data_IF_853397169030
#
_entry.id   IF_853397169030
#
_cell.length_a   1.000
_cell.length_b   1.000
_cell.length_c   1.000
_cell.angle_alpha   90.00
_cell.angle_beta   90.00
_cell.angle_gamma   90.00
#
_symmetry.space_group_name_H-M   'P 1'
#
loop_
_entity.id
_entity.type
_entity.pdbx_description
1 polymer ?
#
# COMPACT_ATOMS: atom_id res chain seq x y z
N UNK A 1 -33.43 -62.63 39.41
CA UNK A 1 -34.24 -61.77 39.88
C UNK A 1 -34.03 -60.51 39.97
N UNK A 2 -34.10 -59.45 39.32
CA UNK A 2 -33.72 -58.25 39.29
C UNK A 2 -34.72 -57.48 40.47
N UNK A 3 -34.42 -56.31 41.52
CA UNK A 3 -35.79 -55.58 40.82
C UNK A 3 -34.70 -53.66 40.51
N UNK A 4 -35.83 -53.19 39.09
CA UNK A 4 -36.50 -52.09 39.69
C UNK A 4 -35.22 -50.27 40.67
N UNK A 5 -34.99 -49.60 39.83
CA UNK A 5 -35.49 -49.08 38.67
C UNK A 5 -36.17 -47.45 38.70
N UNK A 6 -35.81 -46.90 38.95
CA UNK A 6 -36.18 -44.93 38.87
C UNK A 6 -35.27 -44.08 38.93
N UNK A 7 -35.73 -43.08 38.19
CA UNK A 7 -35.22 -42.37 37.12
C UNK A 7 -34.42 -41.17 36.90
N UNK A 8 -34.23 -40.24 36.08
CA UNK A 8 -34.36 -38.84 35.44
C UNK A 8 -33.73 -37.85 36.07
N UNK A 9 -31.99 -37.43 35.39
CA UNK A 9 -31.84 -36.39 35.16
C UNK A 9 -31.31 -35.89 34.03
N UNK A 10 -31.35 -36.01 33.03
CA UNK A 10 -30.87 -35.89 31.99
C UNK A 10 -30.64 -34.06 32.31
N UNK A 11 -28.97 -34.27 31.95
CA UNK A 11 -27.93 -33.05 32.48
C UNK A 11 -28.27 -32.81 30.92
N UNK A 12 -28.97 -32.19 29.89
CA UNK A 12 -29.02 -31.30 28.87
C UNK A 12 -28.01 -29.99 29.33
N UNK A 13 -26.52 -30.15 28.97
CA UNK A 13 -25.65 -29.18 29.56
C UNK A 13 -25.87 -28.63 27.90
N UNK A 14 -26.65 -27.37 28.24
CA UNK A 14 -26.76 -25.92 27.12
C UNK A 14 -25.75 -25.69 26.80
N UNK A 15 -24.20 -26.14 25.82
CA UNK A 15 -23.67 -25.15 25.44
C UNK A 15 -24.25 -24.19 24.61
N UNK A 16 -24.45 -23.36 25.49
CA UNK A 16 -24.25 -21.50 24.41
C UNK A 16 -23.16 -21.46 23.49
N UNK A 17 -23.23 -22.08 22.15
CA UNK A 17 -22.30 -21.52 21.54
C UNK A 17 -22.00 -19.97 21.22
N UNK A 18 -20.89 -19.29 21.86
CA UNK A 18 -20.78 -18.27 22.12
C UNK A 18 -20.26 -17.72 20.52
N UNK A 19 -21.08 -17.91 19.31
CA UNK A 19 -20.73 -17.25 18.23
C UNK A 19 -20.25 -16.14 18.79
N UNK A 20 -18.91 -15.50 18.84
CA UNK A 20 -18.27 -14.61 18.45
C UNK A 20 -18.02 -14.21 17.28
N UNK A 21 -19.08 -13.44 16.33
CA UNK A 21 -18.76 -13.33 15.22
C UNK A 21 -17.67 -12.14 15.33
N UNK A 22 -16.48 -12.83 14.54
CA UNK A 22 -15.49 -12.55 14.59
C UNK A 22 -15.46 -11.46 12.85
N UNK A 23 -15.56 -9.97 13.22
CA UNK A 23 -15.86 -9.28 12.22
C UNK A 23 -14.45 -9.22 11.17
N UNK A 24 -14.21 -9.96 10.30
CA UNK A 24 -13.10 -10.00 9.71
C UNK A 24 -12.82 -8.53 9.29
N UNK A 25 -12.10 -7.58 9.96
CA UNK A 25 -11.70 -6.20 9.53
C UNK A 25 -10.81 -6.73 8.63
N UNK A 26 -11.46 -5.80 7.50
CA UNK A 26 -10.89 -5.75 5.70
C UNK A 26 -9.46 -5.14 6.20
N UNK A 27 -8.67 -5.82 5.77
CA UNK A 27 -7.56 -5.07 6.16
C UNK A 27 -6.69 -3.98 5.13
N UNK A 28 -7.68 -3.55 4.03
CA UNK A 28 -6.99 -3.19 2.76
C UNK A 28 -7.28 -1.45 2.54
N UNK A 29 -7.63 -0.91 3.31
CA UNK A 29 -7.45 0.66 3.90
C UNK A 29 -6.95 0.87 5.14
N UNK A 30 -6.15 1.31 5.11
CA UNK A 30 -5.61 2.78 6.41
C UNK A 30 -6.35 2.96 7.29
N UNK A 31 -7.57 2.91 8.17
CA UNK A 31 -7.89 3.52 9.33
C UNK A 31 -7.32 3.91 10.16
N UNK A 32 -6.92 5.35 9.77
CA UNK A 32 -5.79 6.36 10.90
C UNK A 32 -6.10 6.89 12.20
N UNK A 33 -5.89 6.36 13.04
CA UNK A 33 -5.83 6.66 14.72
C UNK A 33 -5.09 8.13 14.73
N UNK A 34 -4.02 8.19 14.05
CA UNK A 34 -3.12 9.64 14.01
C UNK A 34 -3.22 10.35 12.49
N UNK A 35 -2.71 11.49 12.92
CA UNK A 35 -2.59 12.88 11.76
C UNK A 35 -1.75 11.66 10.69
N UNK A 36 -2.39 12.19 9.53
CA UNK A 36 -1.55 11.72 8.14
C UNK A 36 -0.31 12.23 8.11
N UNK A 37 0.23 12.78 8.64
CA UNK A 37 1.84 12.93 8.44
C UNK A 37 2.72 12.23 9.39
N UNK A 38 1.74 11.50 9.98
CA UNK A 38 3.16 10.31 10.62
C UNK A 38 3.22 9.16 10.43
N UNK A 39 2.59 8.95 9.04
CA UNK A 39 2.74 8.29 8.39
C UNK A 39 2.86 7.92 6.71
N UNK A 40 3.89 7.37 6.14
CA UNK A 40 3.99 7.61 4.52
C UNK A 40 3.21 6.78 3.86
N UNK A 41 2.19 7.92 3.37
CA UNK A 41 0.86 6.64 2.81
C UNK A 41 1.17 6.58 1.18
N UNK A 42 1.27 5.56 0.46
CA UNK A 42 1.32 5.01 -0.52
C UNK A 42 -0.22 4.48 -0.77
N UNK A 43 -0.68 4.80 -2.32
CA UNK A 43 -1.74 4.88 -3.20
C UNK A 43 -1.41 4.25 -4.49
N UNK A 44 -0.24 4.72 -5.01
CA UNK A 44 0.13 4.38 -6.20
C UNK A 44 0.28 2.83 -6.03
N UNK A 45 1.01 2.46 -5.36
CA UNK A 45 1.61 0.83 -5.77
C UNK A 45 0.01 0.19 -5.54
N UNK A 46 -0.51 0.55 -4.60
CA UNK A 46 -1.71 -0.88 -4.17
C UNK A 46 -3.03 -0.02 -4.66
N UNK A 47 -3.73 1.19 -4.86
CA UNK A 47 -4.64 1.62 -5.12
C UNK A 47 -5.55 1.67 -3.99
N UNK A 48 -5.17 1.17 -2.91
CA UNK A 48 -5.72 1.48 -1.27
C UNK A 48 -4.75 2.29 -0.52
N UNK A 49 -4.74 3.13 0.36
CA UNK A 49 -4.23 3.49 1.04
C UNK A 49 -3.36 2.52 2.28
N UNK A 50 -2.12 2.43 1.90
CA UNK A 50 -1.06 1.96 2.90
C UNK A 50 -0.21 2.25 3.23
N UNK A 51 0.36 1.91 4.54
CA UNK A 51 1.53 2.30 4.76
C UNK A 51 2.75 2.22 3.80
N UNK A 52 3.65 2.83 4.02
CA UNK A 52 5.00 2.20 3.08
C UNK A 52 5.94 1.08 3.25
N UNK A 53 5.54 0.90 4.48
CA UNK A 53 6.33 -0.29 5.02
C UNK A 53 5.10 -1.68 5.23
N UNK A 54 3.77 -1.54 4.45
CA UNK A 54 3.25 -2.30 4.04
C UNK A 54 2.84 -2.67 2.59
N UNK A 55 3.80 -2.34 1.59
CA UNK A 55 3.72 -2.20 0.33
C UNK A 55 4.14 -3.77 0.49
N UNK A 56 4.17 -4.34 -0.58
CA UNK A 56 4.76 -5.45 -0.95
C UNK A 56 5.99 -5.73 -1.89
N UNK A 57 6.22 -4.92 -2.67
CA UNK A 57 6.85 -4.28 -3.68
C UNK A 57 7.60 -2.69 -3.24
N UNK A 58 9.34 -2.58 -3.93
CA UNK A 58 9.71 -1.62 -3.56
C UNK A 58 8.87 -0.74 -4.27
N UNK A 59 8.52 0.56 -3.30
CA UNK A 59 8.40 2.28 -3.37
C UNK A 59 9.21 3.31 -2.62
N UNK A 60 9.17 4.06 -3.32
CA UNK A 60 10.03 5.13 -3.02
C UNK A 60 8.68 6.26 -3.10
N UNK A 61 8.86 7.01 -1.69
CA UNK A 61 7.88 8.69 -2.12
C UNK A 61 8.98 10.14 -1.96
N UNK A 62 9.09 11.01 -2.94
CA UNK A 62 9.51 12.02 -2.85
C UNK A 62 8.57 13.20 -2.54
N UNK A 63 9.23 13.87 -1.10
CA UNK A 63 8.23 14.56 -0.15
C UNK A 63 8.31 15.60 -1.31
N UNK A 64 7.20 16.94 -1.05
CA UNK A 64 7.25 17.84 -1.32
C UNK A 64 7.37 19.20 -1.09
N UNK A 65 7.84 19.31 0.28
CA UNK A 65 8.57 19.98 1.11
C UNK A 65 10.03 20.07 0.78
N UNK A 66 10.88 18.38 0.63
CA UNK A 66 12.17 18.58 0.21
C UNK A 66 12.04 19.02 -1.20
N UNK A 67 11.22 18.96 -2.04
CA UNK A 67 11.56 19.65 -3.71
C UNK A 67 11.56 21.02 -3.15
N UNK A 68 11.00 21.74 -2.66
CA UNK A 68 10.54 23.01 -2.00
C UNK A 68 11.95 23.25 -1.59
N UNK A 69 12.64 22.55 -0.34
CA UNK A 69 13.84 23.05 0.26
C UNK A 69 14.90 22.92 -0.84
N UNK A 70 14.80 22.30 -1.84
CA UNK A 70 16.48 22.11 -2.69
C UNK A 70 16.03 22.99 -3.77
N UNK A 71 14.23 23.88 -4.49
CA UNK A 71 14.08 24.56 -5.31
C UNK A 71 14.63 23.63 -6.38
N UNK A 72 13.67 22.57 -6.73
CA UNK A 72 13.45 21.59 -7.32
C UNK A 72 12.70 22.01 -8.46
N UNK A 73 12.72 22.16 -9.50
CA UNK A 73 11.57 22.75 -10.90
C UNK A 73 11.57 21.50 -11.68
N UNK A 74 11.87 20.29 -12.31
CA UNK A 74 11.62 19.52 -13.03
C UNK A 74 11.19 18.27 -12.69
N UNK A 75 10.20 17.62 -12.64
CA UNK A 75 10.10 15.71 -12.35
C UNK A 75 11.80 15.13 -12.49
N UNK A 76 12.50 15.55 -13.61
CA UNK A 76 13.45 14.78 -14.02
C UNK A 76 14.53 15.04 -12.43
N UNK A 77 14.56 16.49 -12.30
CA UNK A 77 15.45 17.06 -10.91
C UNK A 77 15.06 16.60 -9.94
N UNK A 78 13.74 16.40 -9.56
CA UNK A 78 12.96 15.66 -8.42
C UNK A 78 13.46 13.85 -8.02
N UNK A 79 13.79 13.46 -9.38
CA UNK A 79 13.84 11.49 -9.27
C UNK A 79 15.37 11.33 -9.74
N UNK A 80 16.16 12.23 -9.51
CA UNK A 80 17.89 11.78 -9.88
C UNK A 80 18.70 11.05 -8.69
N UNK A 81 18.09 11.18 -7.55
CA UNK A 81 18.64 10.78 -5.88
C UNK A 81 18.00 9.29 -6.15
N UNK A 82 16.58 9.14 -6.62
CA UNK A 82 16.29 7.65 -6.55
C UNK A 82 16.62 6.53 -7.07
N UNK A 83 17.12 5.30 -6.20
CA UNK A 83 17.54 4.19 -6.96
C UNK A 83 17.14 3.05 -7.69
N UNK A 84 18.01 2.98 -8.64
CA UNK A 84 17.65 1.96 -9.95
C UNK A 84 16.73 2.68 -11.24
N UNK A 85 16.74 4.44 -10.72
CA UNK A 85 15.77 5.02 -11.75
C UNK A 85 16.93 6.10 -12.28
N UNK A 86 16.85 6.35 -14.03
CA UNK A 86 17.43 7.04 -14.65
C UNK A 86 16.88 8.34 -15.51
N UNK A 87 16.96 9.22 -15.47
CA UNK A 87 16.56 10.40 -16.25
C UNK A 87 17.39 10.83 -16.63
N UNK A 88 17.02 10.82 -18.23
CA UNK A 88 17.41 11.65 -19.52
C UNK A 88 17.03 12.82 -20.05
N UNK A 89 17.78 13.86 -20.52
CA UNK A 89 17.20 14.87 -20.89
C UNK A 89 16.95 14.84 -22.72
N UNK A 90 15.68 14.72 -22.99
CA UNK A 90 15.18 14.09 -24.46
C UNK A 90 14.60 12.47 -24.36
N UNK A 91 13.80 12.24 -25.50
CA UNK A 91 13.52 11.23 -26.07
C UNK A 91 13.75 11.00 -27.55
N UNK A 92 13.17 9.79 -28.24
CA UNK A 92 13.35 10.17 -29.68
C UNK A 92 12.04 11.00 -29.85
N UNK A 93 10.95 11.16 -29.22
CA UNK A 93 10.28 12.26 -29.30
C UNK A 93 10.72 13.91 -28.83
N UNK A 94 11.91 14.13 -29.12
CA UNK A 94 12.33 15.44 -28.64
C UNK A 94 12.74 15.64 -27.23
N UNK A 95 13.89 16.86 -27.06
CA UNK A 95 14.26 17.33 -26.16
C UNK A 95 12.59 17.96 -24.42
N UNK A 96 11.64 17.70 -24.69
CA UNK A 96 10.66 18.36 -24.35
C UNK A 96 9.73 17.26 -23.26
N UNK A 97 10.23 15.52 -23.75
CA UNK A 97 9.37 14.73 -23.02
C UNK A 97 10.63 14.32 -21.96
N UNK A 98 10.39 13.90 -20.79
CA UNK A 98 11.11 13.26 -19.58
C UNK A 98 11.57 11.98 -20.31
N UNK A 99 12.88 11.28 -20.33
CA UNK A 99 13.10 9.83 -21.30
C UNK A 99 13.33 9.17 -19.36
N UNK A 100 12.30 8.11 -18.97
CA UNK A 100 13.22 7.96 -17.70
C UNK A 100 12.70 6.33 -17.91
N UNK A 101 14.16 6.00 -17.31
CA UNK A 101 14.89 4.56 -17.04
C UNK A 101 14.25 3.59 -16.00
N UNK A 102 14.00 2.48 -16.03
CA UNK A 102 13.91 1.78 -14.72
C UNK A 102 15.01 0.49 -14.45
N UNK A 103 15.36 0.44 -13.57
CA UNK A 103 16.22 -0.94 -13.39
C UNK A 103 16.77 -1.59 -14.89
N UNK A 104 17.48 -0.35 -15.51
CA UNK A 104 18.37 -0.64 -17.06
C UNK A 104 16.96 -0.62 -17.83
N UNK A 105 16.26 -0.40 -17.48
CA UNK A 105 14.76 -0.73 -18.85
C UNK A 105 14.70 0.48 -18.92
N UNK A 106 15.05 1.11 -20.57
CA UNK A 106 14.58 2.28 -20.97
C UNK A 106 13.62 2.02 -22.01
N UNK A 107 12.07 2.14 -21.32
CA UNK A 107 10.71 1.97 -22.59
C UNK A 107 10.93 2.59 -23.55
N UNK A 108 10.71 2.61 -24.93
CA UNK A 108 10.93 3.34 -25.75
C UNK A 108 9.43 4.57 -26.04
N UNK A 109 9.80 5.41 -25.82
CA UNK A 109 8.93 6.86 -26.07
C UNK A 109 7.69 7.00 -25.25
N UNK A 110 7.45 5.92 -24.22
CA UNK A 110 5.81 6.27 -23.92
C UNK A 110 5.97 5.99 -21.95
N UNK A 111 5.73 7.66 -21.53
CA UNK A 111 5.03 7.22 -20.16
C UNK A 111 4.83 6.39 -19.15
N UNK A 112 6.09 6.13 -18.40
CA UNK A 112 6.07 5.69 -17.26
C UNK A 112 5.66 6.67 -15.88
N UNK A 113 4.52 8.05 -16.37
CA UNK A 113 4.17 8.79 -15.12
C UNK A 113 2.50 8.97 -15.43
N UNK A 114 1.93 8.62 -14.26
CA UNK A 114 0.84 9.02 -13.57
C UNK A 114 0.35 10.00 -13.46
N UNK A 115 -0.28 10.90 -13.36
CA UNK A 115 -0.73 12.07 -12.72
C UNK A 115 -2.21 11.71 -11.52
N UNK A 116 -2.10 11.63 -10.56
CA UNK A 116 -3.42 11.37 -9.45
C UNK A 116 -3.68 9.85 -9.85
N UNK A 117 -2.73 9.01 -10.00
CA UNK A 117 -2.55 7.43 -10.42
C UNK A 117 -4.02 6.98 -9.86
#
# INVERSE_FOLDING_TARGET
MPPLGIPAAASLILVSALSATARAESPDTLVMKHPPEKYEVVVSATRTAKDLAQVANAAVVVRGDELRRRGTRTVAEALQDVVGLDTGEGSDNGMRLPNLGLWGLKEFDALLVTIDG
#
